data_IF_259235434365
#
_entry.id   IF_259235434365
#
_cell.length_a   1.000
_cell.length_b   1.000
_cell.length_c   1.000
_cell.angle_alpha   90.00
_cell.angle_beta   90.00
_cell.angle_gamma   90.00
#
_symmetry.space_group_name_H-M   'P 1'
#
loop_
_entity.id
_entity.type
_entity.pdbx_description
1 polymer ?
#
# COMPACT_ATOMS: atom_id res chain seq x y z
N UNK A 1 39.92 -3.48 52.77
CA UNK A 1 39.96 -2.30 51.90
C UNK A 1 40.19 -2.75 50.72
N UNK A 2 41.04 -3.92 50.41
CA UNK A 2 41.56 -3.96 48.82
C UNK A 2 40.51 -5.15 48.24
N UNK A 3 39.77 -5.70 49.14
CA UNK A 3 38.84 -6.86 48.62
C UNK A 3 37.78 -5.95 48.28
N UNK A 4 37.05 -4.91 49.03
CA UNK A 4 35.81 -4.24 49.04
C UNK A 4 36.23 -3.65 47.45
N UNK A 5 37.26 -3.11 46.85
CA UNK A 5 37.41 -2.34 45.91
C UNK A 5 37.86 -3.27 44.96
N UNK A 6 37.90 -5.15 44.90
CA UNK A 6 38.00 -5.14 44.02
C UNK A 6 36.34 -6.04 43.52
N UNK A 7 35.88 -6.38 45.23
CA UNK A 7 34.53 -6.93 44.00
C UNK A 7 33.60 -5.96 43.61
N UNK A 8 33.79 -4.56 44.14
CA UNK A 8 33.02 -3.70 43.03
C UNK A 8 33.54 -3.51 41.80
N UNK A 9 34.51 -3.74 41.49
CA UNK A 9 35.19 -3.11 39.78
C UNK A 9 34.46 -4.73 39.56
N UNK A 10 34.52 -5.66 39.77
CA UNK A 10 33.93 -7.38 39.40
C UNK A 10 32.56 -6.99 38.87
N UNK A 11 31.85 -6.67 39.80
CA UNK A 11 30.07 -6.51 39.80
C UNK A 11 30.09 -5.01 39.12
N UNK A 12 30.87 -4.00 38.91
CA UNK A 12 30.68 -3.26 37.83
C UNK A 12 30.84 -3.70 36.63
N UNK A 13 31.89 -4.50 36.50
CA UNK A 13 32.50 -4.82 34.98
C UNK A 13 30.77 -6.12 34.53
N UNK A 14 30.32 -6.86 35.31
CA UNK A 14 29.39 -7.55 35.04
C UNK A 14 27.95 -7.16 35.11
N UNK A 15 27.56 -6.08 35.30
CA UNK A 15 26.27 -5.35 35.17
C UNK A 15 26.36 -4.23 33.78
N UNK A 16 27.97 -4.09 33.91
CA UNK A 16 27.96 -3.46 32.25
C UNK A 16 28.11 -4.63 31.25
N UNK A 17 28.23 -5.35 31.25
CA UNK A 17 28.14 -6.98 30.49
C UNK A 17 26.76 -7.31 30.30
N UNK A 18 25.95 -6.72 31.77
CA UNK A 18 24.49 -7.84 31.45
C UNK A 18 24.22 -6.49 30.64
N UNK A 19 23.64 -5.27 30.90
CA UNK A 19 23.52 -4.01 30.20
C UNK A 19 23.70 -3.63 28.76
N UNK A 20 24.99 -3.97 28.55
CA UNK A 20 25.10 -4.34 26.84
C UNK A 20 24.43 -5.36 26.34
N UNK A 21 24.31 -6.70 26.74
CA UNK A 21 23.98 -7.63 26.53
C UNK A 21 22.40 -7.44 25.58
N UNK A 22 21.58 -7.02 27.45
CA UNK A 22 20.37 -6.16 26.99
C UNK A 22 20.13 -5.47 26.41
N UNK A 23 20.62 -4.69 26.10
CA UNK A 23 20.46 -3.62 24.67
C UNK A 23 20.82 -4.07 23.29
N UNK A 24 21.52 -5.08 23.40
CA UNK A 24 22.02 -6.16 21.80
C UNK A 24 20.61 -6.91 21.62
N UNK A 25 19.87 -7.34 23.05
CA UNK A 25 19.63 -8.50 22.80
C UNK A 25 17.64 -7.82 22.23
N UNK A 26 17.41 -6.31 22.82
CA UNK A 26 16.20 -5.94 22.55
C UNK A 26 16.62 -5.17 21.24
N UNK A 27 17.76 -4.40 20.56
CA UNK A 27 17.65 -4.20 19.08
C UNK A 27 17.40 -5.25 18.47
N UNK A 28 18.21 -6.37 18.10
CA UNK A 28 17.98 -7.63 17.71
C UNK A 28 16.84 -8.25 17.57
N UNK A 29 15.50 -8.07 18.66
CA UNK A 29 14.20 -8.12 18.38
C UNK A 29 13.78 -6.86 18.06
N UNK A 30 13.79 -5.78 17.82
CA UNK A 30 13.03 -5.10 17.08
C UNK A 30 13.30 -5.12 15.53
N UNK A 31 14.85 -5.59 15.43
CA UNK A 31 14.99 -5.64 13.77
C UNK A 31 14.40 -6.38 13.18
N UNK A 32 14.76 -7.68 14.18
CA UNK A 32 13.41 -8.88 13.55
C UNK A 32 12.33 -9.13 13.49
N UNK A 33 11.65 -8.23 14.04
CA UNK A 33 10.06 -7.57 14.01
C UNK A 33 9.88 -7.34 13.06
N UNK A 34 10.40 -5.91 12.70
CA UNK A 34 10.37 -5.06 11.19
C UNK A 34 10.69 -5.63 10.09
N UNK A 35 11.45 -6.81 9.97
CA UNK A 35 11.84 -7.27 8.55
C UNK A 35 10.96 -8.20 8.22
N UNK A 36 10.18 -9.20 9.33
CA UNK A 36 9.44 -9.83 9.39
C UNK A 36 7.59 -9.32 9.21
N UNK A 37 7.36 -7.87 9.69
CA UNK A 37 6.41 -7.17 9.12
C UNK A 37 6.67 -6.63 7.78
N UNK A 38 7.71 -6.22 7.56
CA UNK A 38 7.95 -6.17 6.33
C UNK A 38 7.95 -7.01 4.77
N UNK A 39 8.59 -8.00 5.38
CA UNK A 39 8.43 -8.83 4.47
C UNK A 39 6.74 -9.83 4.11
N UNK A 40 6.30 -9.42 5.26
CA UNK A 40 4.92 -10.04 5.27
C UNK A 40 3.70 -8.85 4.50
N UNK A 41 4.13 -7.59 4.80
CA UNK A 41 3.46 -6.75 4.00
C UNK A 41 3.91 -6.46 2.14
N UNK A 42 5.45 -6.57 2.25
CA UNK A 42 5.94 -6.76 0.94
C UNK A 42 4.95 -7.96 0.03
N UNK A 43 4.88 -8.89 0.78
CA UNK A 43 4.04 -10.27 0.07
C UNK A 43 2.69 -9.53 -0.23
N UNK A 44 2.42 -9.37 0.73
CA UNK A 44 0.76 -9.11 0.71
C UNK A 44 -0.27 -7.90 -0.61
N UNK A 45 0.35 -6.94 -0.48
CA UNK A 45 0.69 -5.69 -1.13
C UNK A 45 1.60 -6.55 -2.48
N UNK A 46 2.44 -7.13 -2.92
CA UNK A 46 2.78 -7.56 -4.13
C UNK A 46 1.62 -8.38 -4.88
N UNK A 47 0.76 -9.05 -4.08
CA UNK A 47 0.05 -10.40 -4.50
C UNK A 47 -1.09 -9.60 -4.86
N UNK A 48 -1.60 -8.58 -4.45
CA UNK A 48 -3.18 -7.71 -4.68
C UNK A 48 -2.36 -6.76 -5.88
N UNK A 49 -1.19 -6.06 -5.65
CA UNK A 49 -1.20 -4.71 -6.42
C UNK A 49 -0.96 -5.37 -7.61
N UNK A 50 -0.26 -6.75 -8.35
CA UNK A 50 -0.28 -7.42 -9.33
C UNK A 50 -1.35 -7.20 -10.30
N UNK A 51 -2.83 -7.75 -9.18
CA UNK A 51 -4.30 -8.13 -9.74
C UNK A 51 -4.97 -6.37 -9.93
N UNK A 52 -4.42 -5.45 -9.94
CA UNK A 52 -4.95 -3.94 -10.49
C UNK A 52 -5.37 -4.48 -11.92
N UNK A 53 -6.43 -3.45 -12.21
CA UNK A 53 -6.88 -3.47 -13.49
C UNK A 53 -7.08 -4.92 -14.20
N UNK A 54 -7.38 -5.79 -13.47
CA UNK A 54 -7.74 -7.06 -14.05
C UNK A 54 -9.44 -7.29 -14.48
N UNK A 55 -9.70 -7.59 -15.82
CA UNK A 55 -11.20 -7.91 -15.98
C UNK A 55 -11.28 -9.10 -17.04
N UNK A 56 -11.26 -10.15 -16.35
CA UNK A 56 -11.55 -11.59 -17.03
C UNK A 56 -12.49 -12.14 -17.77
N UNK A 57 -13.04 -11.77 -19.17
CA UNK A 57 -14.01 -12.41 -19.65
C UNK A 57 -14.23 -13.68 -19.94
N UNK A 58 -13.19 -14.17 -20.39
CA UNK A 58 -13.09 -15.34 -20.19
C UNK A 58 -13.17 -16.42 -20.00
N UNK A 59 -12.58 -16.76 -18.82
CA UNK A 59 -12.53 -17.58 -18.06
C UNK A 59 -13.11 -17.26 -16.42
N UNK A 60 -13.55 -16.21 -15.78
CA UNK A 60 -13.97 -16.08 -14.94
C UNK A 60 -15.24 -16.04 -15.09
N UNK A 61 -15.97 -16.46 -14.02
CA UNK A 61 -17.74 -16.25 -13.72
C UNK A 61 -17.96 -14.85 -13.26
N UNK A 62 -18.57 -13.83 -14.04
CA UNK A 62 -18.79 -12.82 -13.30
C UNK A 62 -20.27 -12.57 -13.69
N UNK A 63 -20.92 -12.07 -12.76
CA UNK A 63 -22.18 -11.42 -11.94
C UNK A 63 -22.55 -11.15 -13.57
N UNK A 64 -23.63 -11.13 -14.08
CA UNK A 64 -23.92 -10.82 -15.41
C UNK A 64 -25.30 -9.55 -14.73
N UNK A 65 -26.05 -9.29 -13.94
CA UNK A 65 -26.48 -7.85 -13.31
C UNK A 65 -26.18 -7.28 -14.09
N UNK A 66 -25.35 -6.62 -14.35
CA UNK A 66 -24.69 -5.40 -15.39
C UNK A 66 -24.33 -5.67 -16.58
N UNK A 67 -24.27 -4.41 -17.36
CA UNK A 67 -23.24 -4.52 -18.66
C UNK A 67 -21.50 -5.18 -18.43
N UNK A 68 -21.14 -6.29 -18.11
CA UNK A 68 -19.57 -6.83 -18.24
C UNK A 68 -18.96 -5.67 -19.34
N UNK A 69 -19.33 -5.64 -20.46
CA UNK A 69 -18.24 -4.93 -21.63
C UNK A 69 -18.14 -3.60 -20.82
N UNK A 70 -18.98 -2.86 -20.68
CA UNK A 70 -19.34 -1.24 -19.87
C UNK A 70 -18.36 -1.12 -18.76
N UNK A 71 -18.53 -2.54 -17.96
CA UNK A 71 -17.81 -2.21 -16.38
C UNK A 71 -16.26 -3.12 -17.07
N UNK A 72 -16.10 -4.12 -17.73
CA UNK A 72 -14.20 -4.32 -18.24
C UNK A 72 -14.11 -2.61 -18.75
N UNK A 73 -14.37 -1.75 -19.79
CA UNK A 73 -13.92 -0.63 -20.11
C UNK A 73 -13.85 0.58 -18.65
N UNK A 74 -14.53 0.39 -17.84
CA UNK A 74 -14.41 1.69 -17.07
C UNK A 74 -13.12 0.59 -16.20
N UNK A 75 -13.05 -0.54 -15.90
CA UNK A 75 -11.63 -1.11 -14.74
C UNK A 75 -10.13 -0.87 -15.68
N UNK A 76 -10.22 -0.84 -16.64
CA UNK A 76 -9.45 -1.04 -17.62
C UNK A 76 -9.14 0.29 -17.79
N UNK A 77 -9.84 1.21 -18.00
CA UNK A 77 -9.49 2.68 -18.47
C UNK A 77 -9.26 3.19 -17.31
N UNK A 78 -9.80 3.15 -15.74
CA UNK A 78 -9.30 3.56 -14.66
C UNK A 78 -8.93 2.41 -13.55
N UNK A 79 -7.99 2.14 -13.71
CA UNK A 79 -7.23 0.81 -12.73
C UNK A 79 -7.25 1.40 -11.32
N UNK A 80 -6.58 2.85 -11.11
CA UNK A 80 -6.14 3.69 -10.12
C UNK A 80 -7.84 4.71 -9.67
N UNK A 81 -8.45 4.19 -8.79
CA UNK A 81 -8.95 4.75 -8.75
C UNK A 81 -8.99 6.95 -8.07
N UNK A 82 -9.66 7.80 -8.86
CA UNK A 82 -9.25 9.26 -8.46
C UNK A 82 -10.95 9.65 -8.43
N UNK A 83 -10.83 10.68 -7.10
CA UNK A 83 -12.11 11.71 -6.62
C UNK A 83 -12.66 11.73 -8.30
N UNK A 84 -13.91 11.76 -8.35
CA UNK A 84 -14.83 11.70 -8.92
C UNK A 84 -15.27 10.60 -9.76
N UNK A 85 -14.62 9.54 -10.11
CA UNK A 85 -14.93 8.24 -10.62
C UNK A 85 -15.81 7.52 -9.97
N UNK A 86 -16.50 7.99 -8.86
CA UNK A 86 -17.61 7.12 -8.15
C UNK A 86 -18.25 7.85 -7.89
N UNK A 87 -19.58 7.85 -8.62
CA UNK A 87 -20.94 8.93 -8.71
C UNK A 87 -21.42 9.26 -6.90
N UNK A 88 -21.20 7.43 -6.33
CA UNK A 88 -22.07 7.55 -5.22
C UNK A 88 -21.25 8.08 -3.91
N UNK A 89 -19.70 8.41 -3.73
CA UNK A 89 -18.40 9.14 -3.06
C UNK A 89 -17.89 9.38 -4.21
N UNK A 90 -18.49 10.85 -4.36
CA UNK A 90 -17.12 11.36 -5.33
C UNK A 90 -15.80 11.90 -4.65
N UNK A 91 -16.01 11.79 -3.63
CA UNK A 91 -14.30 11.77 -2.44
C UNK A 91 -13.11 10.96 -2.38
N UNK A 92 -13.98 9.49 -2.94
CA UNK A 92 -13.05 8.26 -3.28
C UNK A 92 -11.71 8.32 -4.18
N UNK A 93 -10.71 8.48 -3.94
CA UNK A 93 -9.82 8.46 -4.46
C UNK A 93 -8.46 8.33 -4.24
N UNK A 94 -7.18 8.06 -5.13
CA UNK A 94 -5.84 7.92 -4.55
C UNK A 94 -5.60 9.55 -5.28
N UNK A 95 -4.90 9.79 -4.01
CA UNK A 95 -4.45 11.39 -2.92
C UNK A 95 -3.23 11.72 -3.09
N UNK A 96 -1.98 12.48 -3.08
CA UNK A 96 -1.22 13.19 -2.64
C UNK A 96 -1.45 13.82 -1.49
N UNK A 97 -0.72 13.48 0.00
CA UNK A 97 -0.97 13.95 0.77
C UNK A 97 -0.47 15.11 0.87
N UNK A 98 -0.12 15.93 2.18
CA UNK A 98 1.04 17.06 2.22
C UNK A 98 2.11 16.62 2.69
N UNK A 99 3.08 17.54 2.62
CA UNK A 99 4.55 16.89 2.52
C UNK A 99 4.86 16.36 3.65
N UNK A 100 4.87 14.89 3.52
CA UNK A 100 5.37 13.93 4.88
C UNK A 100 3.95 13.16 5.60
N UNK A 101 3.03 13.78 5.09
CA UNK A 101 1.77 13.00 5.60
C UNK A 101 1.75 11.73 4.66
N UNK A 102 0.73 10.52 4.95
CA UNK A 102 0.77 9.32 4.33
C UNK A 102 -0.48 9.48 2.97
N UNK A 103 0.43 9.28 1.90
CA UNK A 103 -0.47 8.56 0.77
C UNK A 103 -1.87 8.28 0.64
N UNK A 104 -2.59 8.28 -0.09
CA UNK A 104 -3.88 7.18 0.02
C UNK A 104 -3.93 6.84 -1.67
N UNK A 105 -4.52 5.20 -1.70
CA UNK A 105 -4.94 4.24 -2.59
C UNK A 105 -6.01 3.81 -2.99
N UNK A 106 -6.39 4.54 -4.11
CA UNK A 106 -8.07 3.17 -4.28
C UNK A 106 -7.25 2.86 -5.86
N UNK A 107 -8.12 1.18 -6.00
CA UNK A 107 -7.50 0.29 -6.87
C UNK A 107 -8.96 -0.35 -7.07
N UNK A 108 -9.03 -0.74 -8.44
CA UNK A 108 -9.85 -1.55 -9.34
C UNK A 108 -9.66 -2.74 -9.73
N UNK A 109 -10.19 -3.58 -9.94
CA UNK A 109 -9.85 -5.09 -10.02
C UNK A 109 -11.15 -5.27 -10.29
N UNK A 110 -11.24 -6.53 -11.05
CA UNK A 110 -11.94 -7.62 -10.85
C UNK A 110 -11.78 -8.62 -10.30
N UNK A 111 -12.67 -9.23 -9.05
CA UNK A 111 -12.04 -9.97 -7.51
C UNK A 111 -13.48 -11.04 -7.13
N UNK A 112 -13.19 -12.23 -6.89
CA UNK A 112 -14.57 -13.00 -6.03
C UNK A 112 -14.87 -12.32 -4.27
N UNK A 113 -13.54 -11.46 -4.05
CA UNK A 113 -13.31 -11.07 -2.99
C UNK A 113 -12.57 -9.67 -2.91
N UNK A 114 -13.22 -8.56 -2.10
CA UNK A 114 -12.54 -7.26 -1.13
C UNK A 114 -11.29 -7.44 -0.89
N UNK A 115 -10.47 -6.57 -0.55
CA UNK A 115 -9.24 -7.00 0.29
C UNK A 115 -9.52 -7.24 1.93
N UNK A 116 -11.36 -7.45 2.61
CA UNK A 116 -11.32 -7.63 3.56
C UNK A 116 -11.67 -9.22 3.27
N UNK A 117 -11.99 -9.93 2.40
CA UNK A 117 -12.52 -11.31 2.20
C UNK A 117 -13.70 -11.07 1.94
N UNK A 118 -14.47 -9.72 1.71
CA UNK A 118 -16.29 -9.60 2.02
C UNK A 118 -16.18 -10.07 0.66
N UNK A 119 -17.87 -10.82 -0.07
CA UNK A 119 -18.25 -10.86 -1.97
C UNK A 119 -19.20 -10.00 -1.53
N UNK A 120 -19.61 -8.71 -0.93
CA UNK A 120 -20.85 -8.10 -1.38
C UNK A 120 -21.98 -8.91 -1.51
N UNK A 121 -22.37 -9.85 -0.96
CA UNK A 121 -23.67 -10.38 -1.43
C UNK A 121 -23.72 -10.54 -3.22
N UNK A 122 -23.12 -11.21 -3.60
CA UNK A 122 -22.73 -11.93 -5.14
C UNK A 122 -22.46 -13.41 -4.21
N UNK A 123 -22.72 -14.49 -5.59
CA UNK A 123 -22.68 -15.55 -5.19
C UNK A 123 -20.92 -16.52 -5.00
N UNK A 124 -21.09 -17.57 -4.75
CA UNK A 124 -19.75 -18.30 -4.17
C UNK A 124 -18.21 -18.03 -5.56
N UNK A 125 -18.73 -18.36 -6.70
CA UNK A 125 -17.81 -18.39 -7.26
C UNK A 125 -17.94 -17.07 -8.77
N UNK A 126 -18.62 -16.12 -8.11
CA UNK A 126 -18.70 -15.00 -8.91
C UNK A 126 -17.60 -14.02 -8.63
N UNK A 127 -16.62 -13.80 -9.29
CA UNK A 127 -16.05 -12.55 -9.46
C UNK A 127 -17.16 -10.70 -9.33
N UNK A 128 -16.78 -9.79 -9.17
CA UNK A 128 -17.42 -8.69 -9.30
C UNK A 128 -16.08 -7.50 -9.52
N UNK A 129 -16.86 -6.35 -9.82
CA UNK A 129 -15.84 -4.97 -9.86
C UNK A 129 -15.35 -4.81 -7.93
N UNK A 130 -14.35 -5.08 -8.25
CA UNK A 130 -13.90 -5.07 -6.31
C UNK A 130 -13.23 -3.49 -6.15
N UNK A 131 -13.12 -2.62 -5.55
CA UNK A 131 -12.61 -1.35 -5.16
C UNK A 131 -11.93 -1.44 -3.84
N UNK A 132 -10.20 -1.36 -3.73
CA UNK A 132 -10.01 -1.66 -2.61
C UNK A 132 -9.36 -0.26 -2.37
N UNK A 133 -9.31 0.34 -1.08
CA UNK A 133 -9.08 1.70 -0.44
C UNK A 133 -7.66 1.34 0.59
N UNK A 134 -6.58 1.79 -0.10
CA UNK A 134 -5.36 1.52 1.07
C UNK A 134 -4.93 2.89 1.87
N UNK A 135 -4.95 3.08 3.17
CA UNK A 135 -4.29 4.32 3.73
C UNK A 135 -4.05 4.05 5.29
N UNK A 136 -3.25 4.76 5.73
CA UNK A 136 -2.47 5.07 7.05
C UNK A 136 -3.42 5.60 7.64
N UNK A 137 -4.25 5.15 9.11
CA UNK A 137 -4.41 5.55 9.57
C UNK A 137 -4.31 6.06 11.44
N UNK A 138 -3.51 6.55 11.67
CA UNK A 138 -2.94 6.89 13.42
C UNK A 138 -1.32 6.15 13.37
N UNK A 139 -1.33 5.20 13.47
CA UNK A 139 -0.13 3.97 13.27
C UNK A 139 -0.62 2.57 12.22
N UNK A 140 -1.36 2.57 11.83
CA UNK A 140 -2.29 1.29 11.48
C UNK A 140 -2.56 1.64 9.86
N UNK A 141 -1.67 0.76 9.13
CA UNK A 141 -2.15 0.49 7.33
C UNK A 141 -3.38 -0.19 7.30
N UNK A 142 -4.30 0.11 6.64
CA UNK A 142 -5.79 0.07 6.45
C UNK A 142 -5.88 -0.70 5.31
N UNK A 143 -6.96 -1.36 4.77
CA UNK A 143 -7.62 -1.45 3.72
C UNK A 143 -9.23 -1.65 4.29
N UNK A 144 -10.00 -0.45 3.19
CA UNK A 144 -11.30 -0.75 2.96
C UNK A 144 -11.79 -1.31 1.84
N UNK A 145 -12.75 -2.34 1.72
CA UNK A 145 -13.29 -2.94 0.56
C UNK A 145 -14.68 -2.62 0.44
N UNK A 146 -14.56 -2.39 -0.77
CA UNK A 146 -15.90 -1.67 -1.88
C UNK A 146 -16.50 -3.08 -2.73
N UNK A 147 -17.85 -2.73 -2.89
CA UNK A 147 -18.13 -2.86 -3.74
C UNK A 147 -18.46 -1.88 -5.11
N UNK A 148 -17.88 -1.81 -6.18
CA UNK A 148 -17.53 -1.05 -6.99
C UNK A 148 -18.51 -0.74 -8.06
N UNK A 149 -20.33 -2.06 -8.31
CA UNK A 149 -21.22 -1.13 -8.67
C UNK A 149 -21.85 -0.54 -7.87
N UNK A 150 -22.02 -0.50 -6.33
CA UNK A 150 -22.41 0.43 -5.46
C UNK A 150 -21.91 1.67 -5.54
N UNK A 151 -20.52 1.58 -5.79
CA UNK A 151 -19.98 3.12 -6.02
C UNK A 151 -19.83 4.04 -7.24
N UNK A 152 -20.22 3.30 -8.25
CA UNK A 152 -21.23 3.80 -9.34
C UNK A 152 -22.69 4.11 -9.41
N UNK A 153 -23.49 3.77 -8.68
CA UNK A 153 -25.21 3.62 -8.50
C UNK A 153 -25.09 2.77 -9.48
N UNK A 154 -24.99 1.67 -10.24
CA UNK A 154 -25.37 0.60 -10.54
C UNK A 154 -26.29 -0.76 -9.94
N UNK A 155 -25.66 -0.49 -8.54
CA UNK A 155 -26.55 -1.90 -7.88
C UNK A 155 -26.54 -1.18 -6.25
N UNK A 156 -27.85 -1.49 -5.99
CA UNK A 156 -28.20 -0.89 -4.12
C UNK A 156 -27.20 -2.03 -3.45
N UNK A 157 -26.87 -1.13 -2.52
CA UNK A 157 -25.76 -1.45 -1.48
C UNK A 157 -26.60 -2.76 -0.63
N UNK A 158 -26.26 -4.30 -0.68
CA UNK A 158 -26.48 -5.10 0.21
C UNK A 158 -25.65 -5.61 1.61
N UNK A 159 -24.28 -5.56 1.30
CA UNK A 159 -23.33 -5.58 2.69
C UNK A 159 -23.05 -3.73 2.87
N UNK A 160 -22.43 -3.62 3.77
CA UNK A 160 -21.55 -2.32 4.06
C UNK A 160 -20.11 -2.72 3.93
N UNK A 161 -19.69 -1.20 3.43
CA UNK A 161 -17.76 -1.68 3.29
C UNK A 161 -17.35 -1.97 4.52
N UNK A 162 -16.43 -3.04 4.45
CA UNK A 162 -15.32 -3.39 6.05
C UNK A 162 -14.09 -2.83 5.77
N UNK A 163 -13.76 -2.48 6.68
CA UNK A 163 -12.19 -1.88 7.24
C UNK A 163 -11.60 -2.61 8.13
N UNK A 164 -10.39 -3.07 7.48
CA UNK A 164 -9.48 -4.18 8.30
C UNK A 164 -8.17 -3.01 8.06
N UNK A 165 -7.53 -3.64 9.27
CA UNK A 165 -6.24 -3.60 9.82
C UNK A 165 -5.09 -4.47 8.99
N UNK A 166 -4.07 -4.27 8.15
CA UNK A 166 -3.31 -4.89 7.60
C UNK A 166 -2.32 -4.71 8.28
N UNK A 167 -1.36 -4.05 8.50
CA UNK A 167 0.00 -3.64 9.60
C UNK A 167 -0.12 -2.76 10.57
N UNK A 168 0.21 -2.68 11.63
CA UNK A 168 0.21 -1.96 12.92
C UNK A 168 1.65 -1.19 12.73
N UNK A 169 1.32 0.16 13.28
CA UNK A 169 3.02 0.36 13.25
C UNK A 169 3.42 1.04 12.28
N UNK A 170 2.97 1.99 11.20
CA UNK A 170 3.25 2.24 9.86
C UNK A 170 2.90 3.70 10.10
N UNK A 171 4.23 4.20 9.68
CA UNK A 171 4.43 5.72 10.32
C UNK A 171 4.29 6.49 9.18
N UNK A 172 4.94 6.11 7.65
CA UNK A 172 4.28 6.61 7.18
C UNK A 172 4.19 5.98 5.50
N UNK A 173 3.50 5.69 4.56
CA UNK A 173 3.21 5.50 3.27
C UNK A 173 3.43 6.50 2.10
N UNK A 174 3.56 6.43 1.00
CA UNK A 174 4.03 7.10 -0.32
C UNK A 174 4.12 6.21 -1.18
N UNK A 175 3.68 6.59 -2.35
CA UNK A 175 3.53 6.04 -4.11
C UNK A 175 4.11 7.25 -4.97
N UNK A 176 4.02 6.26 -5.85
CA UNK A 176 4.34 6.93 -7.16
C UNK A 176 3.84 5.81 -8.47
N UNK A 177 3.33 6.38 -9.20
CA UNK A 177 2.36 5.88 -10.34
C UNK A 177 3.50 6.20 -12.05
N UNK A 178 4.21 5.11 -12.16
CA UNK A 178 4.59 4.92 -13.33
C UNK A 178 3.85 4.64 -14.24
N UNK A 179 3.40 6.30 -14.74
CA UNK A 179 2.54 6.25 -16.81
C UNK A 179 3.21 6.00 -17.68
N UNK A 180 2.35 5.62 -18.73
CA UNK A 180 2.98 5.47 -19.68
C UNK A 180 3.12 6.03 -20.67
N UNK A 181 3.47 6.25 -22.05
CA UNK A 181 3.36 7.11 -23.01
C UNK A 181 1.72 7.21 -23.52
N UNK A 182 1.21 8.16 -24.31
CA UNK A 182 0.44 7.97 -24.76
C UNK A 182 -0.23 6.76 -25.74
N UNK A 183 -1.18 5.95 -25.23
CA UNK A 183 -1.87 4.60 -25.65
C UNK A 183 -1.54 4.66 -27.12
N UNK A 184 -1.56 4.94 -27.94
CA UNK A 184 -1.35 5.16 -29.50
C UNK A 184 0.57 4.57 -29.43
N UNK A 185 1.24 5.36 -29.20
CA UNK A 185 2.66 4.69 -29.31
C UNK A 185 3.29 4.11 -27.74
N UNK A 186 2.62 3.66 -27.09
CA UNK A 186 2.75 3.09 -25.86
C UNK A 186 3.19 1.64 -26.11
N UNK A 187 4.65 1.40 -25.82
CA UNK A 187 5.02 -0.37 -25.92
C UNK A 187 4.68 -0.66 -24.33
N UNK A 188 3.61 -0.13 -23.56
CA UNK A 188 3.22 -0.31 -22.57
C UNK A 188 4.39 -0.46 -21.09
N UNK A 189 5.35 -0.19 -21.17
CA UNK A 189 6.35 0.79 -20.42
C UNK A 189 6.08 2.09 -19.50
N UNK A 190 6.68 1.89 -18.15
CA UNK A 190 6.70 3.49 -17.32
C UNK A 190 7.28 4.18 -17.94
N UNK A 191 7.24 5.49 -18.49
CA UNK A 191 8.05 6.48 -18.92
C UNK A 191 8.71 7.38 -17.87
N UNK A 192 7.68 7.89 -16.99
CA UNK A 192 7.46 8.92 -15.88
C UNK A 192 7.50 7.94 -14.92
N UNK A 193 7.51 8.70 -13.40
CA UNK A 193 6.49 8.08 -12.07
C UNK A 193 6.55 9.75 -11.85
N UNK A 194 5.10 9.63 -11.33
CA UNK A 194 4.16 11.27 -10.75
C UNK A 194 3.69 10.18 -9.58
N UNK A 195 3.00 11.96 -8.72
CA UNK A 195 2.53 12.06 -7.47
C UNK A 195 0.80 11.49 -8.12
N UNK A 196 -0.65 11.04 -7.27
CA UNK A 196 -1.62 11.05 -8.01
C UNK A 196 -1.96 12.85 -8.36
N UNK A 197 -1.82 13.65 -8.04
CA UNK A 197 -2.04 14.94 -8.53
C UNK A 197 -2.14 15.24 -9.67
N UNK A 198 -1.38 14.59 -10.37
CA UNK A 198 -1.32 14.52 -12.03
C UNK A 198 -1.59 13.31 -12.93
N UNK A 199 -2.19 12.56 -12.22
CA UNK A 199 -2.64 11.49 -12.72
C UNK A 199 -4.38 11.70 -13.51
N UNK A 200 -4.73 12.48 -13.23
CA UNK A 200 -6.24 13.33 -13.62
C UNK A 200 -5.70 13.76 -14.84
N UNK A 201 -4.79 14.66 -15.29
CA UNK A 201 -4.58 15.01 -16.35
C UNK A 201 -4.07 14.36 -17.42
N UNK A 202 -3.07 13.30 -16.83
CA UNK A 202 -2.31 12.07 -17.71
C UNK A 202 -3.65 11.66 -18.73
N UNK A 203 -4.24 10.74 -17.77
CA UNK A 203 -5.56 10.27 -18.12
C UNK A 203 -6.16 10.56 -19.28
N UNK A 204 -6.34 12.38 -19.16
CA UNK A 204 -6.85 12.75 -20.24
C UNK A 204 -6.52 12.95 -21.38
N UNK A 205 -4.67 13.00 -21.27
CA UNK A 205 -4.56 13.01 -22.37
C UNK A 205 -3.97 11.38 -22.64
N UNK A 206 -4.80 10.38 -22.27
CA UNK A 206 -4.43 8.66 -23.11
C UNK A 206 -3.51 8.56 -22.54
N UNK A 207 -2.77 8.79 -21.39
CA UNK A 207 -2.04 8.11 -20.63
C UNK A 207 -2.18 6.92 -19.61
N UNK A 208 -1.41 6.08 -19.28
CA UNK A 208 -1.81 4.70 -18.45
C UNK A 208 -0.92 4.69 -17.71
N UNK A 209 -1.64 4.60 -16.60
CA UNK A 209 -0.61 3.62 -14.98
C UNK A 209 -0.41 2.10 -15.27
N UNK A 210 1.06 1.87 -15.96
CA UNK A 210 1.53 0.84 -16.27
C UNK A 210 2.16 0.38 -14.96
N UNK A 211 3.07 1.13 -13.84
CA UNK A 211 3.77 0.48 -12.61
C UNK A 211 3.10 1.47 -11.17
N UNK A 212 3.57 0.92 -10.25
CA UNK A 212 3.32 1.15 -8.94
C UNK A 212 4.46 1.62 -8.00
N UNK A 213 4.87 2.25 -7.34
CA UNK A 213 5.96 2.21 -7.15
C UNK A 213 5.20 2.69 -5.47
N UNK A 214 5.92 1.51 -4.32
CA UNK A 214 5.29 2.09 -3.23
C UNK A 214 6.54 1.97 -2.21
N UNK A 215 6.20 3.31 -0.79
CA UNK A 215 7.64 2.95 -0.30
C UNK A 215 6.50 3.03 1.51
N UNK A 216 6.86 2.19 1.91
CA UNK A 216 6.06 2.15 3.58
C UNK A 216 6.92 2.11 4.54
N UNK A 217 7.04 3.54 5.79
CA UNK A 217 7.99 3.30 6.94
C UNK A 217 7.49 2.74 7.81
N UNK A 218 8.52 1.84 8.50
CA UNK A 218 7.52 0.49 9.57
C UNK A 218 8.45 1.54 10.64
N UNK A 219 7.99 0.68 11.73
CA UNK A 219 8.75 1.04 13.21
C UNK A 219 8.83 -0.30 14.64
N UNK A 220 9.14 -0.01 15.01
CA UNK A 220 9.25 -1.27 15.90
C UNK A 220 8.51 -1.36 16.97
N UNK A 221 7.65 -2.67 17.98
CA UNK A 221 6.45 -2.43 18.39
C UNK A 221 6.89 -1.83 19.87
N UNK A 222 7.98 -1.94 20.32
CA UNK A 222 8.63 -1.70 21.64
C UNK A 222 9.52 -0.53 21.04
N UNK A 223 9.52 0.74 22.59
CA UNK A 223 10.36 1.60 22.26
C UNK A 223 11.33 1.59 23.27
N UNK A 224 12.04 0.22 22.86
CA UNK A 224 13.29 0.09 23.88
C UNK A 224 14.73 0.25 23.18
N UNK A 225 15.00 0.77 21.58
CA UNK A 225 15.62 1.12 21.29
C UNK A 225 16.19 2.23 21.21
N UNK A 226 17.51 2.69 21.83
CA UNK A 226 17.41 3.94 22.15
C UNK A 226 19.08 4.43 21.25
N UNK A 227 18.55 4.85 20.04
CA UNK A 227 19.32 5.81 19.37
C UNK A 227 20.10 7.16 19.65
N UNK A 228 21.31 7.02 19.72
CA UNK A 228 21.93 8.40 19.85
C UNK A 228 21.32 9.75 19.30
N UNK A 229 20.98 9.37 17.98
CA UNK A 229 20.20 10.56 17.81
C UNK A 229 19.02 10.36 16.36
N UNK A 230 17.88 11.07 16.76
CA UNK A 230 17.01 10.97 15.55
C UNK A 230 17.52 10.58 14.43
N UNK A 231 16.66 9.61 13.74
CA UNK A 231 16.89 9.28 12.83
C UNK A 231 16.01 10.13 11.25
N UNK A 232 16.48 10.42 10.66
CA UNK A 232 15.73 10.81 9.52
C UNK A 232 15.50 10.43 8.24
N UNK A 233 14.40 9.95 7.76
CA UNK A 233 14.11 9.40 6.14
C UNK A 233 13.40 9.89 4.97
N UNK A 234 13.82 9.79 4.41
CA UNK A 234 12.92 10.41 3.05
C UNK A 234 12.36 8.79 2.18
N UNK A 235 10.89 8.81 2.01
CA UNK A 235 10.38 8.43 1.10
C UNK A 235 10.04 8.87 -0.44
N UNK A 236 11.05 7.62 -1.32
CA UNK A 236 10.28 8.45 -2.45
C UNK A 236 10.62 10.06 -2.86
N UNK A 237 10.13 10.69 -3.23
CA UNK A 237 9.72 12.13 -3.80
C UNK A 237 9.68 12.50 -2.73
N UNK A 238 9.31 12.75 -1.47
CA UNK A 238 8.99 13.02 -0.07
C UNK A 238 10.21 14.08 0.65
N UNK A 239 9.90 15.24 1.26
CA UNK A 239 10.92 15.75 2.13
C UNK A 239 11.71 14.47 3.17
N UNK A 240 12.54 14.76 4.08
CA UNK A 240 12.82 14.27 5.10
C UNK A 240 12.25 14.44 5.99
N UNK A 241 11.92 13.42 7.23
CA UNK A 241 10.59 13.08 8.23
C UNK A 241 12.22 12.57 8.97
N UNK A 242 11.89 13.90 10.19
CA UNK A 242 12.58 13.18 11.87
C UNK A 242 11.85 12.11 12.58
N UNK A 243 12.31 11.20 13.05
CA UNK A 243 11.57 9.79 13.88
C UNK A 243 11.65 10.88 15.62
N UNK A 244 11.12 9.65 16.17
CA UNK A 244 12.14 9.32 17.56
C UNK A 244 12.85 8.54 17.49
N UNK A 245 14.10 8.71 18.99
CA UNK A 245 15.06 7.95 18.89
C UNK A 245 14.85 6.55 20.05
N UNK A 246 13.78 6.17 19.91
CA UNK A 246 13.28 5.34 20.89
C UNK A 246 12.61 3.56 19.82
N UNK A 247 12.47 4.05 18.95
CA UNK A 247 12.56 2.89 17.76
C UNK A 247 13.46 3.04 16.93
N UNK A 248 13.29 1.39 16.51
CA UNK A 248 14.19 1.03 15.09
C UNK A 248 12.86 1.29 13.90
N UNK A 249 13.43 2.16 13.23
CA UNK A 249 12.92 2.19 11.66
C UNK A 249 13.79 1.72 10.67
N UNK A 250 12.38 1.12 9.57
CA UNK A 250 12.76 0.58 8.53
C UNK A 250 12.31 1.56 7.03
N UNK A 251 12.76 1.38 5.92
CA UNK A 251 11.89 2.09 5.05
C UNK A 251 11.94 0.61 4.23
N UNK A 252 11.10 0.46 3.71
CA UNK A 252 10.58 -0.87 2.81
C UNK A 252 10.07 -0.41 1.52
N UNK A 253 11.00 -0.38 0.57
CA UNK A 253 10.35 0.19 -1.28
C UNK A 253 10.18 -0.74 -1.83
N UNK A 254 9.11 -1.14 -2.78
CA UNK A 254 9.38 -2.09 -3.93
C UNK A 254 8.45 -1.37 -5.22
N UNK A 255 9.09 -1.24 -6.41
CA UNK A 255 8.62 -1.14 -8.11
C UNK A 255 7.78 -2.63 -8.26
N UNK A 256 6.46 -2.43 -8.22
CA UNK A 256 5.49 -3.04 -8.99
C UNK A 256 4.98 -3.11 -10.39
N UNK A 257 4.83 -3.80 -11.44
CA UNK A 257 4.98 -3.53 -12.57
C UNK A 257 3.07 -4.16 -12.91
N UNK A 258 2.47 -3.13 -13.41
CA UNK A 258 0.79 -4.10 -13.75
C UNK A 258 0.44 -4.26 -14.78
N UNK A 259 0.12 -5.68 -14.50
CA UNK A 259 1.02 -6.33 -15.88
C UNK A 259 -0.45 -6.13 -16.28
N UNK A 260 -1.74 -6.34 -16.08
CA UNK A 260 -2.86 -6.41 -16.93
C UNK A 260 -3.15 -4.98 -17.69
N UNK A 261 -2.68 -3.67 -16.67
CA UNK A 261 -2.41 -2.22 -17.45
C UNK A 261 -1.54 -2.30 -18.37
N UNK A 262 -0.23 -2.95 -18.38
CA UNK A 262 0.78 -2.92 -19.63
C UNK A 262 0.36 -3.79 -20.80
N UNK A 263 -0.35 -5.06 -20.80
CA UNK A 263 -1.04 -5.67 -21.66
C UNK A 263 -2.32 -4.75 -22.80
N UNK A 264 -3.37 -4.05 -21.74
CA UNK A 264 -3.96 -3.33 -21.95
C UNK A 264 -3.42 -2.11 -23.29
N UNK A 265 -2.47 -1.63 -22.54
CA UNK A 265 -2.34 -0.41 -23.37
C UNK A 265 -1.23 -1.07 -24.63
N UNK A 266 -0.87 -2.25 -25.15
CA UNK A 266 -0.62 -2.64 -26.18
C UNK A 266 -1.29 -3.07 -26.82
N UNK A 267 -2.58 -3.43 -26.69
CA UNK A 267 -3.54 -3.84 -27.01
C UNK A 267 -4.50 -2.65 -27.98
N UNK A 268 -4.04 -1.44 -26.88
CA UNK A 268 -4.44 -0.27 -28.32
C UNK A 268 -4.42 0.20 -29.33
N UNK A 269 -2.73 -0.18 -29.84
CA UNK A 269 -1.71 -0.17 -31.35
C UNK A 269 -2.54 -0.82 -32.00
#
# INVERSE_FOLDING_TARGET
MISLALGLVISGAIIQVLVSSSVTNKLNQAVAQVQESGRFITSRLSNEFYEIGRYDTIVASIDDSVDTVAEAGFIENRPIGLAGDFSSNTTLGSTQASSGASDELVVSLLALADCTGSKHGYAADDEFHVVNRYYVSGNEFRCTGYDGRVLRGLKTQSVSPNTVTLLDNVSNFQLQYGVSDVAENSNGQAITYVTADRLAVLRAQNQQVVALRWAILLKSYQNQVQQTSAPTFALLNENQVTLDSSHYYQVFTKTVSLRNMKNFVRSIQ
#
